data_IF_169789146527
#
_entry.id   IF_169789146527
#
_cell.length_a   1.000
_cell.length_b   1.000
_cell.length_c   1.000
_cell.angle_alpha   90.00
_cell.angle_beta   90.00
_cell.angle_gamma   90.00
#
_symmetry.space_group_name_H-M   'P 1'
#
loop_
_entity.id
_entity.type
_entity.pdbx_description
1 polymer ?
#
# COMPACT_ATOMS: atom_id res chain seq x y z
N UNK A 1 -0.65 2.57 -32.33
CA UNK A 1 -0.27 2.03 -31.14
C UNK A 1 -0.13 0.62 -31.50
N UNK A 2 0.79 0.03 -31.24
CA UNK A 2 0.99 -1.53 -31.20
C UNK A 2 0.37 -2.33 -30.33
N UNK A 3 0.48 -3.71 -30.48
CA UNK A 3 -0.14 -4.48 -29.38
C UNK A 3 0.66 -4.22 -28.21
N UNK A 4 1.93 -4.28 -28.48
CA UNK A 4 3.02 -4.25 -27.15
C UNK A 4 2.26 -2.91 -26.23
N UNK A 5 2.48 -1.92 -26.97
CA UNK A 5 1.83 -0.48 -26.45
C UNK A 5 0.27 -0.88 -25.62
N UNK A 6 -0.17 -1.13 -26.45
CA UNK A 6 -1.68 -1.71 -25.96
C UNK A 6 -1.78 -2.55 -24.50
N UNK A 7 -0.92 -3.70 -24.30
CA UNK A 7 -0.34 -4.35 -23.56
C UNK A 7 0.05 -3.97 -22.29
N UNK A 8 1.24 -3.06 -22.62
CA UNK A 8 1.69 -2.68 -21.70
C UNK A 8 1.14 -1.61 -20.82
N UNK A 9 -0.15 -0.72 -21.54
CA UNK A 9 -0.70 0.06 -20.95
C UNK A 9 -1.92 -0.90 -20.19
N UNK A 10 -2.31 -1.87 -20.88
CA UNK A 10 -3.13 -2.83 -19.28
C UNK A 10 -2.51 -3.17 -18.36
N UNK A 11 -1.29 -3.44 -18.11
CA UNK A 11 -0.49 -4.20 -17.48
C UNK A 11 -0.21 -2.68 -16.11
N UNK A 12 0.11 -1.59 -17.08
CA UNK A 12 0.00 -0.13 -15.81
C UNK A 12 -1.29 -0.07 -15.51
N UNK A 13 -2.35 0.09 -15.72
CA UNK A 13 -3.68 0.34 -15.07
C UNK A 13 -3.64 -1.25 -14.41
N UNK A 14 -3.48 -2.36 -14.37
CA UNK A 14 -3.78 -3.65 -13.62
C UNK A 14 -3.05 -3.30 -12.61
N UNK A 15 -1.25 -2.97 -12.45
CA UNK A 15 -0.74 -2.14 -11.46
C UNK A 15 -1.28 -1.17 -10.72
N UNK A 16 -1.88 -0.23 -11.03
CA UNK A 16 -2.63 0.92 -10.30
C UNK A 16 -3.66 0.33 -9.49
N UNK A 17 -4.56 -0.39 -10.01
CA UNK A 17 -5.50 -0.99 -9.33
C UNK A 17 -4.87 -1.51 -8.10
N UNK A 18 -3.98 -2.68 -8.43
CA UNK A 18 -3.41 -3.16 -7.91
C UNK A 18 -3.22 -2.26 -6.05
N UNK A 19 -2.27 -1.18 -6.38
CA UNK A 19 -1.79 -0.14 -5.37
C UNK A 19 -3.13 -0.01 -4.79
N UNK A 20 -3.65 0.91 -5.56
CA UNK A 20 -5.32 1.38 -4.52
C UNK A 20 -6.11 0.35 -4.04
N UNK A 21 -5.53 -1.24 -4.11
CA UNK A 21 -6.31 -2.62 -3.41
C UNK A 21 -5.98 -2.07 -2.12
N UNK A 22 -4.22 -2.12 -2.33
CA UNK A 22 -3.48 -2.74 -0.75
C UNK A 22 -3.29 -0.69 -0.49
N UNK A 23 -3.69 0.00 -0.90
CA UNK A 23 -3.93 1.55 -0.16
C UNK A 23 -5.08 1.73 0.95
N UNK A 24 -6.30 0.64 0.19
CA UNK A 24 -7.49 0.90 1.02
C UNK A 24 -7.62 -0.56 2.28
N UNK A 25 -6.90 -1.60 1.90
CA UNK A 25 -6.42 -2.29 2.56
C UNK A 25 -6.11 -1.79 4.21
N UNK A 26 -5.12 -1.02 3.22
CA UNK A 26 -4.46 -0.42 4.80
C UNK A 26 -5.69 1.00 5.27
N UNK A 27 -6.22 1.67 4.98
CA UNK A 27 -7.28 2.41 5.30
C UNK A 27 -8.18 1.51 5.92
N UNK A 28 -8.72 0.47 5.57
CA UNK A 28 -10.24 -0.21 6.22
C UNK A 28 -9.27 -0.95 7.35
N UNK A 29 -8.09 -1.06 7.26
CA UNK A 29 -7.29 -2.10 8.55
C UNK A 29 -7.65 -1.51 9.74
N UNK A 30 -8.23 -2.28 10.96
CA UNK A 30 -8.88 -2.25 12.46
C UNK A 30 -7.44 -1.95 13.13
N UNK A 31 -6.30 -2.16 13.23
CA UNK A 31 -5.18 -1.56 13.57
C UNK A 31 -5.42 -0.38 14.28
N UNK A 32 -4.93 -0.36 15.54
CA UNK A 32 -4.98 0.80 16.26
C UNK A 32 -3.63 1.95 16.55
N UNK A 33 -3.84 2.74 15.12
CA UNK A 33 -2.40 3.28 15.18
C UNK A 33 -3.04 4.63 15.11
N UNK A 34 -1.87 5.40 15.05
CA UNK A 34 -2.47 7.04 14.85
C UNK A 34 -3.17 7.58 13.61
N UNK A 35 -3.28 8.39 12.95
CA UNK A 35 -4.11 9.23 11.80
C UNK A 35 -3.20 9.10 11.05
N UNK A 36 -2.38 9.93 11.47
CA UNK A 36 -1.19 10.43 10.82
C UNK A 36 0.06 8.93 10.43
N UNK A 37 -0.11 7.80 11.38
CA UNK A 37 0.90 6.36 10.25
C UNK A 37 -0.41 6.09 9.49
N UNK A 38 -1.47 6.12 9.75
CA UNK A 38 -2.09 5.30 8.46
C UNK A 38 -2.14 6.04 7.79
N UNK A 39 -2.21 7.24 7.32
CA UNK A 39 -1.89 8.22 6.46
C UNK A 39 -0.84 7.91 5.85
N UNK A 40 -0.04 7.77 6.43
CA UNK A 40 1.66 7.36 5.70
C UNK A 40 1.25 5.95 5.02
N UNK A 41 0.38 4.94 5.99
CA UNK A 41 0.91 3.34 5.20
C UNK A 41 0.12 3.96 3.90
N UNK A 42 -1.01 4.04 4.18
CA UNK A 42 -1.65 4.16 2.74
C UNK A 42 -1.05 5.33 1.54
N UNK A 43 -0.20 6.01 1.80
CA UNK A 43 0.22 6.41 0.88
C UNK A 43 1.73 5.85 0.45
N UNK A 44 2.22 4.73 1.07
CA UNK A 44 3.23 4.05 0.85
C UNK A 44 2.82 3.03 -0.07
N UNK A 45 1.43 2.53 0.40
CA UNK A 45 0.65 1.47 -0.29
C UNK A 45 -0.02 2.28 -1.84
N UNK A 46 0.41 3.30 -1.73
CA UNK A 46 -0.55 3.43 -3.12
C UNK A 46 0.73 3.76 -4.09
N UNK A 47 2.12 4.34 -3.41
CA UNK A 47 3.65 4.59 -4.29
C UNK A 47 4.29 3.06 -3.98
N UNK A 48 4.24 2.40 -3.75
CA UNK A 48 5.11 0.76 -3.56
C UNK A 48 4.24 -0.34 -3.23
N UNK A 49 2.85 -0.13 -3.71
CA UNK A 49 1.89 -1.25 -3.89
C UNK A 49 1.97 -2.19 -2.43
N UNK A 50 1.74 -3.47 -2.73
CA UNK A 50 1.98 -5.06 -2.28
C UNK A 50 3.46 -4.43 -0.47
N UNK A 51 5.25 -4.12 -1.61
CA UNK A 51 5.72 -3.42 -0.82
C UNK A 51 5.47 -2.87 0.04
N UNK A 52 4.73 -1.37 -0.03
CA UNK A 52 5.05 -0.51 0.83
C UNK A 52 3.88 -0.85 1.95
N UNK A 53 2.62 -1.66 2.12
CA UNK A 53 1.75 -2.00 2.39
C UNK A 53 2.87 -2.74 3.80
N UNK A 54 3.10 -4.20 3.10
CA UNK A 54 3.61 -4.97 4.16
C UNK A 54 4.91 -4.73 5.03
N UNK A 55 6.13 -3.60 3.99
CA UNK A 55 6.39 -3.12 5.13
C UNK A 55 6.09 -2.48 6.42
N UNK A 56 5.46 -1.29 6.01
CA UNK A 56 4.51 -0.66 7.07
C UNK A 56 4.09 -1.68 7.73
N UNK A 57 3.32 -2.76 7.66
CA UNK A 57 2.14 -3.87 8.63
C UNK A 57 3.34 -4.73 9.07
N UNK A 58 5.01 -5.05 8.74
CA UNK A 58 5.35 -5.36 9.63
C UNK A 58 6.24 -4.64 10.25
N UNK A 59 6.18 -3.31 10.88
CA UNK A 59 6.46 -2.39 11.66
C UNK A 59 5.61 -2.16 12.69
N UNK A 60 4.69 -2.33 12.41
CA UNK A 60 3.08 -2.18 13.54
C UNK A 60 3.30 -2.82 14.26
N UNK A 61 3.81 -4.13 14.35
CA UNK A 61 3.93 -4.71 15.71
C UNK A 61 5.62 -4.45 16.73
N UNK A 62 6.63 -4.00 15.81
CA UNK A 62 8.21 -3.70 16.56
C UNK A 62 7.18 -2.20 17.29
N UNK A 63 6.87 -1.42 16.39
CA UNK A 63 6.45 0.10 17.74
C UNK A 63 5.60 0.11 18.33
N UNK A 64 4.94 -0.99 18.60
CA UNK A 64 3.91 -1.31 19.99
C UNK A 64 5.08 -2.07 20.71
N UNK A 65 6.13 -2.73 20.49
CA UNK A 65 6.97 -3.60 21.39
C UNK A 65 7.72 -2.82 22.15
N UNK A 66 8.51 -1.39 21.25
CA UNK A 66 8.93 -0.35 21.58
C UNK A 66 8.87 0.74 22.41
N UNK A 67 7.25 0.77 23.11
CA UNK A 67 6.86 1.29 23.42
C UNK A 67 6.80 0.98 25.16
N UNK A 68 6.88 0.32 25.18
CA UNK A 68 6.88 -0.56 26.92
C UNK A 68 8.72 -0.08 27.15
#
# INVERSE_FOLDING_TARGET
>A
MEDMDINIMVMLVGLLVLHFLFAFKAFKSQVHISTNKKCFWCLLSLLFGPLGYYSYHGFIPLDAILKE
#
